data_IF_540883180205
#
_entry.id   IF_540883180205
#
_cell.length_a   1.000
_cell.length_b   1.000
_cell.length_c   1.000
_cell.angle_alpha   90.00
_cell.angle_beta   90.00
_cell.angle_gamma   90.00
#
_symmetry.space_group_name_H-M   'P 1'
#
loop_
_entity.id
_entity.type
_entity.pdbx_description
1 polymer ?
#
# COMPACT_ATOMS: atom_id res chain seq x y z
N UNK A 1 -16.60 -3.36 -0.95
CA UNK A 1 -16.47 -1.72 -0.57
C UNK A 1 -14.98 -1.92 -0.24
N UNK A 2 -15.27 -2.16 0.82
CA UNK A 2 -13.87 -2.38 1.51
C UNK A 2 -12.88 -2.75 0.90
N UNK A 3 -12.56 -3.98 0.57
CA UNK A 3 -11.31 -4.13 -0.10
C UNK A 3 -10.80 -3.46 -1.53
N UNK A 4 -11.70 -2.83 -1.95
CA UNK A 4 -11.31 -1.75 -2.69
C UNK A 4 -10.91 -0.61 -1.77
N UNK A 5 -11.29 0.00 -0.60
CA UNK A 5 -10.92 0.75 -0.18
C UNK A 5 -9.41 0.82 0.25
N UNK A 6 -9.14 -0.31 0.59
CA UNK A 6 -7.58 -0.51 1.44
C UNK A 6 -6.58 -0.61 -0.35
N UNK A 7 -7.47 -1.10 -1.28
CA UNK A 7 -6.03 -0.49 -2.52
C UNK A 7 -6.09 0.83 -2.30
N UNK A 8 -6.61 1.49 -2.35
CA UNK A 8 -6.25 3.11 -2.08
C UNK A 8 -5.55 3.81 -0.93
N UNK A 9 -6.01 2.78 0.17
CA UNK A 9 -5.34 2.97 1.10
C UNK A 9 -3.25 2.70 0.79
N UNK A 10 -3.39 1.61 0.78
CA UNK A 10 -1.92 1.20 0.55
C UNK A 10 -0.96 1.83 -0.54
N UNK A 11 -2.25 2.06 -1.49
CA UNK A 11 -1.74 3.10 -2.76
C UNK A 11 -1.20 4.54 -1.86
N UNK A 12 -1.90 5.02 -1.67
CA UNK A 12 -1.90 6.51 -0.53
C UNK A 12 -0.44 6.41 0.10
N UNK A 13 -0.19 5.28 0.92
CA UNK A 13 1.04 4.90 2.20
C UNK A 13 2.34 5.27 1.30
N UNK A 14 2.20 3.90 0.21
CA UNK A 14 3.48 4.01 -0.50
C UNK A 14 3.59 5.51 -1.65
N UNK A 15 2.98 5.85 -1.81
CA UNK A 15 2.73 6.98 -2.30
C UNK A 15 3.27 8.46 -1.66
N UNK A 16 2.77 7.82 -0.54
CA UNK A 16 3.46 9.04 0.66
C UNK A 16 5.13 8.92 0.80
N UNK A 17 5.46 8.08 0.71
CA UNK A 17 6.72 7.11 1.28
C UNK A 17 7.76 7.61 0.31
N UNK A 18 7.09 7.31 -0.87
CA UNK A 18 7.85 7.80 -2.54
C UNK A 18 8.10 9.10 -2.63
N UNK A 19 7.38 9.90 -2.39
CA UNK A 19 6.84 11.80 -2.09
C UNK A 19 8.08 11.37 -0.69
N UNK A 20 8.31 11.27 -0.26
CA UNK A 20 9.25 11.67 0.72
C UNK A 20 10.33 11.41 0.69
N UNK A 21 10.83 10.57 0.29
CA UNK A 21 11.86 9.75 -0.35
C UNK A 21 12.77 10.75 -0.97
N UNK A 22 11.98 11.16 -2.44
CA UNK A 22 12.00 12.19 -3.23
C UNK A 22 12.29 13.56 -2.77
N UNK A 23 11.82 14.42 -1.51
CA UNK A 23 12.54 15.46 -1.38
C UNK A 23 13.50 14.90 -0.40
N UNK A 24 13.77 13.93 0.68
CA UNK A 24 14.98 13.42 0.67
C UNK A 24 15.77 13.43 0.15
N UNK A 25 15.85 12.70 -1.16
CA UNK A 25 17.23 12.59 -2.20
C UNK A 25 17.71 13.72 -2.79
N UNK A 26 16.85 14.83 -2.75
CA UNK A 26 16.72 16.50 -3.37
C UNK A 26 17.56 17.46 -2.33
N UNK A 27 17.05 17.21 -0.68
CA UNK A 27 18.02 18.08 0.05
C UNK A 27 19.71 17.23 0.25
N UNK A 28 19.40 15.91 0.62
CA UNK A 28 20.69 14.97 0.50
C UNK A 28 21.77 15.11 -0.50
N UNK A 29 21.51 15.23 -1.77
CA UNK A 29 21.87 15.04 -2.89
C UNK A 29 21.35 15.79 -3.80
N UNK A 30 21.65 17.49 -3.81
CA UNK A 30 20.77 18.38 -4.78
C UNK A 30 21.29 18.16 -6.23
N UNK A 31 22.85 17.44 -6.63
CA UNK A 31 23.27 17.79 -7.92
C UNK A 31 22.75 16.35 -8.61
N UNK A 32 22.86 15.60 -7.23
CA UNK A 32 22.23 13.65 -8.38
C UNK A 32 21.04 13.84 -8.03
N UNK A 33 20.38 14.32 -7.51
CA UNK A 33 18.87 13.80 -7.57
C UNK A 33 17.97 14.00 -8.75
N UNK A 34 18.63 15.25 -9.67
CA UNK A 34 17.42 15.04 -11.17
C UNK A 34 17.88 13.99 -11.70
N UNK A 35 19.07 13.64 -11.85
CA UNK A 35 19.35 12.25 -12.24
C UNK A 35 19.07 11.01 -11.51
N UNK A 36 18.64 11.09 -10.51
CA UNK A 36 18.14 9.57 -9.77
C UNK A 36 16.60 9.64 -10.49
N UNK A 37 15.81 10.68 -10.10
CA UNK A 37 14.48 10.56 -10.24
C UNK A 37 14.01 11.45 -11.56
N UNK A 38 14.56 11.00 -12.90
CA UNK A 38 14.06 11.16 -14.21
C UNK A 38 12.91 10.75 -14.09
N UNK A 39 11.70 11.21 -14.93
CA UNK A 39 10.12 11.16 -15.59
C UNK A 39 10.45 9.51 -15.86
N UNK A 40 11.02 9.51 -16.38
CA UNK A 40 11.21 7.70 -17.11
C UNK A 40 10.89 6.50 -15.10
N UNK A 41 12.43 7.20 -14.04
CA UNK A 41 12.13 6.20 -12.97
C UNK A 41 11.17 6.62 -11.91
N UNK A 42 10.48 7.71 -12.09
CA UNK A 42 9.07 8.01 -11.27
C UNK A 42 8.55 7.05 -11.73
N UNK A 43 8.12 6.97 -13.03
CA UNK A 43 6.72 6.32 -13.94
C UNK A 43 7.10 4.73 -13.70
N UNK A 44 8.25 4.33 -13.51
CA UNK A 44 8.46 2.74 -13.10
C UNK A 44 8.18 2.61 -11.68
N UNK A 45 8.45 3.80 -10.89
CA UNK A 45 8.55 3.27 -9.32
C UNK A 45 7.04 3.44 -8.71
N UNK A 46 6.25 3.91 -9.97
CA UNK A 46 4.57 3.97 -9.30
C UNK A 46 4.03 2.77 -10.14
N UNK A 47 4.45 2.20 -10.61
CA UNK A 47 4.26 0.86 -12.04
C UNK A 47 4.72 -0.25 -10.53
N UNK A 48 5.61 -0.31 -10.15
CA UNK A 48 5.78 -1.11 -8.93
C UNK A 48 5.13 -0.82 -7.51
N UNK A 49 4.54 0.46 -7.40
CA UNK A 49 3.68 0.19 -6.29
C UNK A 49 2.92 -0.29 -6.60
N UNK A 50 1.84 0.22 -7.29
CA UNK A 50 0.74 0.22 -7.72
C UNK A 50 0.87 -1.73 -7.75
N UNK A 51 1.52 -2.16 -8.43
CA UNK A 51 1.63 -3.81 -8.19
C UNK A 51 1.87 -4.95 -7.41
N UNK A 52 2.80 -3.80 -6.50
CA UNK A 52 2.46 -4.11 -4.71
C UNK A 52 1.62 -4.40 -4.14
N UNK A 53 0.67 -3.14 -4.37
CA UNK A 53 -0.49 -3.15 -4.33
C UNK A 53 -1.69 -4.44 -3.98
N UNK A 54 -1.40 -4.52 -5.60
CA UNK A 54 -2.41 -5.69 -6.43
C UNK A 54 -1.57 -7.00 -5.41
N UNK A 55 -0.71 -6.92 -5.24
CA UNK A 55 -0.23 -8.60 -5.12
C UNK A 55 -0.73 -8.82 -3.35
N UNK A 56 -0.46 -7.32 -2.37
CA UNK A 56 -0.51 -7.58 -0.78
C UNK A 56 -2.30 -7.51 -1.08
N UNK A 57 -3.19 -7.07 -1.77
CA UNK A 57 -4.37 -7.34 -1.71
C UNK A 57 -5.26 -8.42 -2.23
N UNK A 58 -4.71 -9.24 -3.14
CA UNK A 58 -4.90 -10.20 -3.68
C UNK A 58 -5.44 -11.53 -2.57
N UNK A 59 -4.64 -11.73 -1.31
CA UNK A 59 -4.92 -12.94 -0.70
C UNK A 59 -6.16 -12.45 -0.12
N UNK A 60 -7.02 -11.16 0.29
CA UNK A 60 -8.04 -10.44 0.68
C UNK A 60 -9.48 -10.87 -0.13
N UNK A 61 -8.99 -11.50 -1.97
CA UNK A 61 -9.95 -11.50 -2.62
C UNK A 61 -10.14 -12.98 -2.25
N UNK A 62 -9.80 -14.09 -1.20
CA UNK A 62 -9.59 -14.91 -1.18
C UNK A 62 -11.17 -15.62 -0.37
N UNK A 63 -12.10 -16.29 -0.78
CA UNK A 63 -13.65 -16.23 0.11
C UNK A 63 -13.91 -17.00 0.98
N UNK A 64 -12.71 -17.47 1.14
CA UNK A 64 -12.32 -19.21 2.15
C UNK A 64 -11.47 -18.63 3.42
N UNK A 65 -10.62 -17.55 3.18
CA UNK A 65 -9.86 -17.90 4.73
C UNK A 65 -9.65 -16.28 5.08
N UNK A 66 -9.30 -15.42 3.98
CA UNK A 66 -8.91 -13.79 4.76
C UNK A 66 -9.95 -13.21 4.23
N UNK A 67 -11.10 -12.88 4.58
CA UNK A 67 -12.06 -11.42 4.44
C UNK A 67 -12.02 -10.36 5.72
N UNK A 68 -12.43 -9.36 5.05
CA UNK A 68 -12.89 -8.47 6.32
C UNK A 68 -14.14 -8.54 6.34
N UNK A 69 -14.16 -8.31 7.30
CA UNK A 69 -16.17 -7.99 8.07
C UNK A 69 -15.95 -6.39 8.87
N UNK A 70 -17.16 -5.72 8.59
CA UNK A 70 -16.99 -4.65 9.21
C UNK A 70 -17.49 -5.01 11.19
N UNK A 71 -17.19 -4.63 11.68
CA UNK A 71 -17.52 -4.94 13.43
C UNK A 71 -18.17 -3.12 13.85
N UNK A 72 -19.19 -3.80 14.09
CA UNK A 72 -20.31 -2.53 14.35
C UNK A 72 -20.17 -1.29 15.99
N UNK A 73 -18.96 -2.59 16.65
CA UNK A 73 -18.68 -1.63 17.98
C UNK A 73 -17.63 -1.00 18.25
N UNK A 74 -16.75 -1.20 16.98
CA UNK A 74 -15.00 -0.11 17.01
C UNK A 74 -16.06 1.06 15.65
N UNK A 75 -16.93 0.53 14.48
CA UNK A 75 -17.46 1.07 13.75
C UNK A 75 -15.93 0.49 12.56
N UNK A 76 -15.12 -0.22 12.67
CA UNK A 76 -14.06 -0.53 11.67
C UNK A 76 -14.29 -1.66 10.84
N UNK A 77 -13.91 -1.40 9.85
CA UNK A 77 -12.90 -2.81 9.43
C UNK A 77 -12.07 -3.56 9.88
N UNK A 78 -12.74 -4.13 10.25
CA UNK A 78 -11.56 -5.53 11.09
C UNK A 78 -11.35 -6.74 9.55
N UNK A 79 -10.16 -7.57 10.23
CA UNK A 79 -10.12 -8.75 9.77
C UNK A 79 -10.93 -9.68 10.61
N UNK A 80 -11.52 -10.67 9.73
CA UNK A 80 -12.55 -11.67 10.84
C UNK A 80 -11.44 -12.63 11.58
N UNK A 81 -11.91 -13.50 12.09
CA UNK A 81 -11.85 -14.40 13.32
C UNK A 81 -11.61 -15.22 12.53
N UNK A 82 -10.35 -15.43 11.93
CA UNK A 82 -9.92 -16.98 10.70
C UNK A 82 -8.35 -16.57 11.33
N UNK A 83 -7.73 -18.29 11.04
CA UNK A 83 -6.10 -18.13 11.39
C UNK A 83 -5.37 -17.48 10.56
N UNK A 84 -5.58 -17.15 9.53
CA UNK A 84 -5.54 -16.00 8.34
C UNK A 84 -5.71 -14.45 9.07
N UNK A 85 -6.94 -14.33 9.47
CA UNK A 85 -6.85 -12.84 9.87
C UNK A 85 -6.24 -12.54 11.09
N UNK A 86 -5.76 -13.73 12.10
CA UNK A 86 -4.96 -13.43 13.13
C UNK A 86 -3.82 -13.41 12.64
N UNK A 87 -3.10 -13.66 12.12
CA UNK A 87 -2.05 -13.56 11.28
C UNK A 87 -1.82 -12.38 10.51
N UNK A 88 -2.60 -11.71 10.10
CA UNK A 88 -2.37 -10.42 9.37
C UNK A 88 -3.19 -9.05 10.52
N UNK A 89 -3.55 -9.25 11.84
CA UNK A 89 -3.59 -8.44 12.48
C UNK A 89 -2.55 -8.38 13.20
N UNK A 90 -1.96 -9.39 13.76
CA UNK A 90 -0.38 -9.22 14.50
C UNK A 90 0.97 -8.05 13.95
#
# INVERSE_FOLDING_TARGET
ISQISLFFLYGCEYSHVIISFNRLACIAFPLHAPQLFERKATLILISIITAVSFIEISPYFWPRNCYFTYDFNTSLWNFADTDCGHFCSL
#
